data_IF_565728155538
#
_entry.id   IF_565728155538
#
_cell.length_a   1.000
_cell.length_b   1.000
_cell.length_c   1.000
_cell.angle_alpha   90.00
_cell.angle_beta   90.00
_cell.angle_gamma   90.00
#
_symmetry.space_group_name_H-M   'P 1'
#
loop_
_entity.id
_entity.type
_entity.pdbx_description
1 polymer ?
#
# COMPACT_ATOMS: atom_id res chain seq x y z
N UNK A 1 -8.84 10.47 3.55
CA UNK A 1 -8.17 9.78 2.41
C UNK A 1 -7.14 8.86 2.94
N UNK A 2 -6.91 7.69 2.59
CA UNK A 2 -5.68 7.06 2.79
C UNK A 2 -5.36 6.08 1.75
N UNK A 3 -4.01 5.89 1.44
CA UNK A 3 -3.35 5.38 0.70
C UNK A 3 -2.62 3.81 1.30
N UNK A 4 -2.96 2.92 0.01
CA UNK A 4 -3.12 1.46 0.29
C UNK A 4 -2.13 1.20 -0.34
N UNK A 5 -1.22 0.13 0.61
CA UNK A 5 -0.17 -0.56 0.35
C UNK A 5 -0.45 -1.52 -0.11
N UNK A 6 0.32 -2.51 -1.18
CA UNK A 6 0.45 -4.28 -1.83
C UNK A 6 -0.24 -4.88 -0.10
N UNK A 7 1.11 -4.90 0.81
CA UNK A 7 0.70 -5.45 1.89
C UNK A 7 -1.08 -5.75 2.20
N UNK A 8 -1.63 -4.56 2.61
CA UNK A 8 -2.64 -4.28 3.19
C UNK A 8 -3.98 -5.01 2.35
N UNK A 9 -4.29 -5.25 1.26
CA UNK A 9 -4.76 -5.72 0.04
C UNK A 9 -4.37 -7.32 0.06
N UNK A 10 -3.86 -7.88 0.28
CA UNK A 10 -3.26 -9.61 0.77
C UNK A 10 -3.51 -9.60 1.87
N UNK A 11 -3.35 -8.71 2.80
CA UNK A 11 -3.70 -9.42 3.84
C UNK A 11 -5.44 -9.60 3.88
N UNK A 12 -6.24 -8.88 3.32
CA UNK A 12 -7.42 -9.37 2.89
C UNK A 12 -7.57 -10.15 1.92
N UNK A 13 -6.94 -10.46 1.47
CA UNK A 13 -7.01 -11.51 0.09
C UNK A 13 -6.78 -12.91 0.59
N UNK A 14 -5.47 -12.90 1.89
CA UNK A 14 -5.05 -14.04 2.04
C UNK A 14 -5.98 -14.62 3.12
N UNK A 15 -7.53 -13.51 4.05
CA UNK A 15 -8.32 -13.46 4.82
C UNK A 15 -7.17 -13.74 6.63
N UNK A 16 -6.04 -12.74 6.64
CA UNK A 16 -4.75 -12.78 7.39
C UNK A 16 -6.19 -12.03 8.66
N UNK A 17 -5.31 -12.23 9.99
CA UNK A 17 -5.81 -11.58 10.92
C UNK A 17 -6.13 -9.95 11.22
N UNK A 18 -5.75 -8.92 10.45
CA UNK A 18 -6.02 -7.74 10.06
C UNK A 18 -7.15 -7.91 9.32
N UNK A 19 -7.53 -8.69 7.79
CA UNK A 19 -8.51 -8.63 7.45
C UNK A 19 -9.79 -8.02 7.45
N UNK A 20 -10.16 -8.06 8.41
CA UNK A 20 -11.84 -7.46 8.71
C UNK A 20 -11.63 -6.28 9.18
N UNK A 21 -10.22 -5.52 9.98
CA UNK A 21 -9.84 -4.10 10.39
C UNK A 21 -9.57 -3.78 9.39
N UNK A 22 -8.56 -3.75 8.15
CA UNK A 22 -8.52 -3.79 7.15
C UNK A 22 -9.36 -3.32 6.01
N UNK A 23 -10.62 -4.21 5.54
CA UNK A 23 -11.86 -4.07 4.85
C UNK A 23 -12.34 -2.71 5.95
N UNK A 24 -12.66 -2.71 6.88
CA UNK A 24 -13.18 -1.61 7.71
C UNK A 24 -12.71 -0.15 7.05
N UNK A 25 -11.53 -0.36 7.47
CA UNK A 25 -10.73 0.98 6.91
C UNK A 25 -11.03 1.37 5.69
N UNK A 26 -11.10 0.59 4.91
CA UNK A 26 -11.33 0.96 3.08
C UNK A 26 -12.38 1.80 3.23
N UNK A 27 -13.74 0.86 3.61
CA UNK A 27 -14.76 0.94 3.63
C UNK A 27 -15.21 2.48 4.58
N UNK A 28 -14.52 2.73 5.20
CA UNK A 28 -14.77 3.86 6.09
C UNK A 28 -13.92 5.64 5.51
N UNK A 29 -13.11 5.41 4.15
CA UNK A 29 -12.03 6.37 4.15
C UNK A 29 -12.31 6.25 2.39
N UNK A 30 -11.89 7.17 1.78
CA UNK A 30 -11.49 7.25 0.42
C UNK A 30 -10.24 6.36 0.06
N UNK A 31 -10.20 5.30 0.09
CA UNK A 31 -8.90 4.48 -0.72
C UNK A 31 -8.29 5.19 -1.58
N UNK A 32 -7.23 5.44 -1.90
CA UNK A 32 -6.34 5.38 -3.08
C UNK A 32 -4.76 4.71 -3.21
N UNK A 33 -4.56 4.01 -4.51
CA UNK A 33 -3.66 3.05 -4.89
C UNK A 33 -3.15 3.63 -5.76
N UNK A 34 -1.29 3.77 -5.57
CA UNK A 34 -0.33 4.23 -6.94
C UNK A 34 -0.56 3.19 -7.87
N UNK A 35 -0.76 3.73 -9.27
CA UNK A 35 -0.59 2.87 -10.15
C UNK A 35 0.30 1.86 -10.36
N UNK A 36 1.27 1.66 -10.05
CA UNK A 36 2.64 0.62 -10.04
C UNK A 36 2.44 -0.02 -8.90
N UNK A 37 1.53 0.66 -7.51
CA UNK A 37 1.12 -0.33 -6.63
C UNK A 37 0.19 -1.44 -7.03
N UNK A 38 -0.99 -1.04 -7.70
CA UNK A 38 -1.86 -1.77 -8.78
C UNK A 38 -1.57 -3.44 -9.09
N UNK A 39 -0.22 -2.60 -10.07
CA UNK A 39 0.34 -3.74 -10.77
C UNK A 39 1.29 -4.57 -9.89
N UNK A 40 1.84 -4.25 -8.87
CA UNK A 40 2.70 -4.51 -7.98
C UNK A 40 1.88 -6.04 -7.41
N UNK A 41 0.22 -5.62 -6.75
CA UNK A 41 -0.74 -6.27 -6.02
C UNK A 41 -1.06 -7.28 -6.90
N UNK A 42 -1.25 -7.16 -8.47
CA UNK A 42 -2.00 -8.68 -9.08
C UNK A 42 -0.47 -9.10 -9.68
N UNK A 43 0.23 -8.70 -9.88
CA UNK A 43 1.97 -9.82 -9.52
C UNK A 43 1.78 -10.21 -8.51
N UNK A 44 1.60 -10.07 -7.11
CA UNK A 44 1.59 -10.96 -5.90
C UNK A 44 0.58 -11.84 -5.69
N UNK A 45 -0.47 -11.59 -6.36
CA UNK A 45 -1.78 -12.17 -6.37
C UNK A 45 -1.62 -13.50 -7.19
N UNK A 46 -1.50 -12.69 -8.44
CA UNK A 46 -1.07 -14.39 -9.42
C UNK A 46 -0.10 -14.99 -8.70
N UNK A 47 0.82 -14.68 -8.35
CA UNK A 47 1.75 -15.82 -7.84
C UNK A 47 1.42 -16.57 -6.79
N UNK A 48 0.69 -15.76 -5.89
CA UNK A 48 0.38 -16.64 -4.72
C UNK A 48 -0.72 -17.34 -4.66
N UNK A 49 -1.67 -16.63 -5.61
CA UNK A 49 -3.06 -17.68 -5.43
C UNK A 49 -3.88 -18.12 -7.10
N UNK A 50 -2.89 -17.50 -8.03
CA UNK A 50 -3.25 -17.86 -9.29
C UNK A 50 -4.33 -17.06 -10.32
N UNK A 51 -4.59 -17.35 -11.03
CA UNK A 51 -5.55 -16.19 -12.14
C UNK A 51 -6.84 -15.99 -11.52
N UNK A 52 -7.27 -17.14 -10.33
CA UNK A 52 -8.72 -16.82 -9.52
C UNK A 52 -7.97 -15.32 -8.72
N UNK A 53 -7.11 -15.70 -7.78
CA UNK A 53 -6.20 -14.26 -7.01
C UNK A 53 -6.10 -13.20 -7.43
N UNK A 54 -6.02 -12.76 -8.89
CA UNK A 54 -6.03 -11.91 -9.61
C UNK A 54 -7.30 -11.52 -9.32
N UNK A 55 -8.46 -12.31 -9.85
CA UNK A 55 -10.08 -11.59 -10.43
C UNK A 55 -10.41 -11.48 -9.13
N UNK A 56 -9.88 -12.00 -8.06
CA UNK A 56 -10.45 -11.64 -6.83
C UNK A 56 -9.83 -9.93 -6.06
N UNK A 57 -8.38 -9.91 -6.27
CA UNK A 57 -7.78 -8.18 -6.47
C UNK A 57 -8.35 -7.86 -7.16
N UNK A 58 -8.55 -7.72 -8.19
CA UNK A 58 -9.51 -6.74 -9.09
C UNK A 58 -11.01 -6.36 -8.33
N UNK A 59 -12.28 -7.81 -8.21
CA UNK A 59 -13.23 -7.82 -7.57
C UNK A 59 -12.63 -6.91 -6.18
N UNK A 60 -11.55 -6.69 -5.64
CA UNK A 60 -11.60 -5.64 -4.30
C UNK A 60 -11.64 -4.08 -4.61
N UNK A 61 -10.26 -4.20 -5.57
CA UNK A 61 -10.58 -2.73 -6.11
C UNK A 61 -11.70 -2.05 -6.84
N UNK A 62 -12.78 -2.42 -7.36
CA UNK A 62 -13.85 -2.01 -7.89
C UNK A 62 -14.91 -2.24 -6.19
N UNK A 63 -14.90 -2.83 -5.87
CA UNK A 63 -16.40 -3.19 -5.04
C UNK A 63 -16.12 -2.23 -3.68
N UNK A 64 -14.20 -1.65 -3.35
CA UNK A 64 -13.95 -0.63 -1.97
C UNK A 64 -13.88 0.40 -2.82
N UNK A 65 -13.97 0.27 -3.93
CA UNK A 65 -14.52 1.97 -4.73
C UNK A 65 -12.55 2.88 -4.76
N UNK A 66 -11.78 1.56 -4.78
CA UNK A 66 -10.17 2.34 -4.90
C UNK A 66 -9.45 2.90 -5.93
N UNK A 67 -9.46 4.17 -5.49
CA UNK A 67 -9.11 5.02 -6.97
C UNK A 67 -7.91 4.78 -7.36
N UNK A 68 -7.23 4.42 -8.50
CA UNK A 68 -6.24 4.20 -9.02
C UNK A 68 -5.26 5.55 -8.97
N UNK A 69 -4.33 6.26 -8.50
CA UNK A 69 -3.61 7.48 -8.71
C UNK A 69 -2.05 7.34 -9.70
N UNK A 70 -2.18 8.12 -11.11
CA UNK A 70 -1.48 8.06 -12.00
C UNK A 70 0.21 8.74 -11.39
N UNK A 71 1.08 7.45 -11.48
CA UNK A 71 2.27 7.90 -11.55
C UNK A 71 3.13 8.83 -12.35
N UNK A 72 3.52 9.85 -11.57
CA UNK A 72 4.11 10.89 -12.65
C UNK A 72 5.98 10.74 -11.97
N UNK A 73 6.28 12.06 -13.19
CA UNK A 73 8.01 11.75 -13.22
C UNK A 73 8.26 12.50 -11.47
N UNK A 74 7.37 13.26 -10.99
CA UNK A 74 7.63 13.92 -9.40
C UNK A 74 6.94 12.92 -8.34
N UNK A 75 6.33 11.89 -8.52
CA UNK A 75 6.21 10.85 -7.76
C UNK A 75 7.59 9.93 -8.21
N UNK A 76 8.29 9.74 -9.09
CA UNK A 76 9.58 8.86 -9.31
C UNK A 76 10.64 9.41 -8.45
N UNK A 77 11.09 9.99 -8.15
CA UNK A 77 11.64 11.40 -7.88
C UNK A 77 11.35 11.63 -6.15
N UNK A 78 10.02 11.65 -5.57
CA UNK A 78 10.00 11.35 -4.10
C UNK A 78 10.03 10.46 -3.28
N UNK A 79 9.96 8.82 -4.62
CA UNK A 79 10.28 7.50 -4.41
C UNK A 79 11.84 7.16 -4.06
N UNK A 80 12.63 7.89 -5.10
CA UNK A 80 13.67 7.99 -4.88
C UNK A 80 14.43 8.52 -3.73
N UNK A 81 13.92 9.74 -3.37
CA UNK A 81 14.06 10.22 -1.69
C UNK A 81 14.13 9.57 -0.66
N UNK A 82 12.63 9.07 -0.92
CA UNK A 82 12.20 7.73 0.39
C UNK A 82 13.41 6.84 0.43
N UNK A 83 13.93 6.24 -1.52
CA UNK A 83 14.58 4.88 -0.84
C UNK A 83 16.09 5.69 0.03
N UNK A 84 16.60 6.71 -0.75
CA UNK A 84 17.82 7.95 0.43
C UNK A 84 17.43 7.84 2.05
N UNK A 85 15.98 7.73 2.34
CA UNK A 85 16.50 7.88 3.27
C UNK A 85 15.60 6.63 4.39
N UNK A 86 14.90 5.80 3.71
CA UNK A 86 14.60 4.71 4.49
C UNK A 86 14.57 3.57 3.53
N UNK A 87 15.35 3.56 3.07
CA UNK A 87 15.46 1.92 1.53
C UNK A 87 16.79 1.09 2.52
N UNK A 88 16.30 -0.49 2.05
CA UNK A 88 17.41 -1.48 1.70
C UNK A 88 18.97 -0.93 1.78
N UNK A 89 19.73 -1.21 2.55
CA UNK A 89 20.82 -0.53 2.80
C UNK A 89 21.31 0.79 2.96
N UNK A 90 19.83 1.59 3.30
CA UNK A 90 20.16 2.72 3.42
C UNK A 90 19.84 2.85 5.02
N UNK A 91 19.05 2.51 5.82
CA UNK A 91 18.04 2.37 6.99
C UNK A 91 17.58 1.74 7.41
N UNK A 92 17.18 1.03 8.86
CA UNK A 92 16.67 -0.01 9.42
C UNK A 92 15.12 -0.27 8.66
N UNK A 93 14.67 0.43 8.74
CA UNK A 93 13.31 0.16 7.87
C UNK A 93 13.54 -0.58 6.33
N UNK A 94 14.76 -0.45 5.69
CA UNK A 94 14.53 -1.58 4.62
C UNK A 94 13.58 -1.33 3.78
N UNK A 95 13.09 -0.40 2.93
CA UNK A 95 11.91 -0.21 2.41
C UNK A 95 12.74 -0.45 0.80
N UNK A 96 11.91 -1.66 0.19
CA UNK A 96 12.23 -1.76 -0.92
C UNK A 96 11.28 -1.33 -2.20
N UNK A 97 11.54 -1.58 -3.41
CA UNK A 97 11.19 -0.94 -4.73
C UNK A 97 9.72 -0.23 -4.58
N UNK A 98 8.60 -1.52 -4.01
CA UNK A 98 7.14 -1.29 -4.28
C UNK A 98 6.76 -0.55 -2.56
N UNK A 99 7.92 -0.54 -1.86
CA UNK A 99 7.43 0.39 -0.64
C UNK A 99 7.83 1.83 -0.29
N UNK A 100 9.07 1.73 -1.52
CA UNK A 100 9.11 3.58 -1.78
C UNK A 100 8.21 3.63 -2.69
N UNK A 101 7.24 3.23 -3.25
CA UNK A 101 6.45 4.06 -4.26
C UNK A 101 5.12 4.44 -3.21
N UNK A 102 4.17 3.45 -2.23
CA UNK A 102 3.22 3.72 -1.46
C UNK A 102 3.63 4.57 -0.41
N UNK A 103 5.15 4.80 -0.04
CA UNK A 103 5.70 5.67 0.82
C UNK A 103 5.49 7.33 -0.07
N UNK A 104 5.81 7.28 -0.85
CA UNK A 104 5.91 8.79 -1.89
C UNK A 104 4.73 9.24 -1.86
N UNK A 105 3.49 8.50 -2.31
CA UNK A 105 2.28 8.57 -2.72
C UNK A 105 1.52 9.26 -1.27
N UNK A 106 1.58 8.15 -0.14
CA UNK A 106 1.04 9.36 1.00
C UNK A 106 1.78 10.39 1.22
N UNK A 107 2.96 10.21 1.25
CA UNK A 107 3.68 11.68 1.31
C UNK A 107 2.98 12.74 0.71
N UNK A 108 3.12 12.21 -0.24
CA UNK A 108 2.38 13.66 -1.81
C UNK A 108 1.33 14.19 -1.21
N UNK A 109 0.04 12.94 -0.72
CA UNK A 109 -1.38 13.52 -0.80
C UNK A 109 -1.50 13.90 0.78
N UNK A 110 -0.45 13.53 1.91
CA UNK A 110 -0.32 14.54 3.41
C UNK A 110 -1.27 13.02 3.52
N UNK A 111 -1.58 12.12 3.35
CA UNK A 111 -2.56 10.90 3.96
C UNK A 111 -1.73 9.87 4.45
N UNK A 112 -2.92 9.18 6.11
CA UNK A 112 -1.85 7.87 6.15
C UNK A 112 -1.54 7.37 5.56
N UNK A 113 -0.95 6.03 5.79
CA UNK A 113 -0.75 4.49 4.83
C UNK A 113 -1.14 3.64 5.63
N UNK A 114 -2.12 2.38 4.49
CA UNK A 114 -2.79 0.86 5.54
C UNK A 114 -1.43 0.32 4.63
N UNK A 115 -1.29 -0.42 5.74
CA UNK A 115 -0.37 -1.47 5.75
C UNK A 115 -0.41 -2.20 6.58
N UNK A 116 0.44 -3.95 6.28
CA UNK A 116 0.56 -4.77 7.04
C UNK A 116 2.49 -5.11 7.10
N UNK A 117 2.63 -5.06 7.97
CA UNK A 117 3.99 -5.59 9.04
C UNK A 117 4.56 -4.83 9.53
N UNK A 118 6.44 -4.54 9.29
CA UNK A 118 7.20 -3.86 10.12
C UNK A 118 7.95 -3.07 9.13
N UNK A 119 7.76 -2.49 8.01
CA UNK A 119 8.99 -1.86 7.25
C UNK A 119 8.29 -0.42 7.43
N UNK A 120 7.01 0.17 7.67
CA UNK A 120 6.88 1.09 7.76
C UNK A 120 6.97 1.86 9.00
N UNK A 121 6.62 0.76 10.29
CA UNK A 121 7.01 1.16 11.17
C UNK A 121 7.99 2.18 12.06
N UNK A 122 8.93 2.36 11.09
CA UNK A 122 10.47 2.64 11.27
C UNK A 122 10.65 3.89 10.48
N UNK A 123 9.72 4.55 9.82
CA UNK A 123 9.91 5.62 9.35
C UNK A 123 8.97 6.72 9.45
N UNK A 124 8.91 8.18 8.85
CA UNK A 124 7.60 8.64 9.26
C UNK A 124 6.56 9.10 9.08
N UNK A 125 5.86 7.88 7.93
CA UNK A 125 4.53 7.72 7.56
C UNK A 125 3.62 7.03 8.39
N UNK A 126 2.31 8.24 8.44
CA UNK A 126 1.54 7.72 9.82
C UNK A 126 0.83 6.19 9.44
N UNK A 127 0.22 5.11 10.24
CA UNK A 127 -0.40 4.33 9.82
C UNK A 127 -1.89 4.64 9.98
N UNK A 128 -2.72 4.11 8.62
CA UNK A 128 -3.88 4.06 8.75
C UNK A 128 -5.00 2.93 9.62
N UNK A 129 -4.25 2.42 10.16
CA UNK A 129 -4.65 1.55 11.08
C UNK A 129 -4.71 1.28 12.41
N UNK A 130 -3.44 2.37 12.76
CA UNK A 130 -3.07 3.26 13.91
C UNK A 130 -4.65 3.15 14.86
N UNK A 131 -4.77 2.88 15.87
CA UNK A 131 -5.68 3.43 16.78
C UNK A 131 -5.92 4.68 16.77
N UNK A 132 -6.86 5.57 16.44
CA UNK A 132 -6.98 6.98 16.86
C UNK A 132 -7.38 7.16 18.25
N UNK A 133 -6.46 7.73 18.84
CA UNK A 133 -6.38 7.72 19.83
C UNK A 133 -7.75 8.44 20.38
#
# INVERSE_FOLDING_TARGET
>A
MIVIDTSALMAILLDEDEAALFAEKLAASAPVIAAPTKLELLIVAHGRLGSNGVSHARALLDTQLIDVVEWTPALSDAAFQAFLLFGKGQHPAKLNFGDCMSYALAKSLNAPLLYKGEDFTKTDIKSAAAASA
#
